data_IF_541987869119
#
_entry.id   IF_541987869119
#
_cell.length_a   1.000
_cell.length_b   1.000
_cell.length_c   1.000
_cell.angle_alpha   90.00
_cell.angle_beta   90.00
_cell.angle_gamma   90.00
#
_symmetry.space_group_name_H-M   'P 1'
#
loop_
_entity.id
_entity.type
_entity.pdbx_description
1 polymer ?
#
# COMPACT_ATOMS: atom_id res chain seq x y z
N UNK A 1 0.76 26.22 -1.08
CA UNK A 1 0.43 25.08 0.04
C UNK A 1 -0.48 23.99 -0.17
N UNK A 2 -1.70 24.25 -0.19
CA UNK A 2 -2.66 23.02 -0.17
C UNK A 2 -2.71 22.54 -1.34
N UNK A 3 -2.82 23.10 -2.79
CA UNK A 3 -3.08 22.16 -3.78
C UNK A 3 -2.08 21.03 -3.86
N UNK A 4 -0.65 20.93 -3.53
CA UNK A 4 0.31 20.39 -3.34
C UNK A 4 0.13 19.00 -2.80
N UNK A 5 -0.03 19.55 -1.29
CA UNK A 5 -0.52 18.71 -0.57
C UNK A 5 -1.58 17.83 -0.57
N UNK A 6 -3.00 18.45 -0.96
CA UNK A 6 -4.53 17.68 -1.95
C UNK A 6 -3.72 16.87 -2.66
N UNK A 7 -3.13 17.47 -3.89
CA UNK A 7 -2.87 16.32 -5.27
C UNK A 7 -1.95 15.28 -4.45
N UNK A 8 -1.15 15.55 -3.52
CA UNK A 8 -0.19 14.52 -2.51
C UNK A 8 -0.82 13.70 -2.04
N UNK A 9 -1.96 13.82 -1.32
CA UNK A 9 -3.01 13.19 -0.58
C UNK A 9 -3.96 11.78 -1.71
N UNK A 10 -4.33 13.16 -2.41
CA UNK A 10 -4.88 11.90 -3.85
C UNK A 10 -3.87 11.19 -4.08
N UNK A 11 -2.81 11.15 -4.50
CA UNK A 11 -1.94 10.17 -5.30
C UNK A 11 -1.93 9.14 -4.40
N UNK A 12 -1.88 9.28 -3.10
CA UNK A 12 -1.11 8.50 -2.25
C UNK A 12 -2.41 7.14 -1.64
N UNK A 13 -3.46 7.94 -1.81
CA UNK A 13 -4.67 7.28 -1.69
C UNK A 13 -5.13 6.25 -2.92
N UNK A 14 -4.82 7.09 -3.98
CA UNK A 14 -4.77 5.99 -4.97
C UNK A 14 -4.03 4.77 -5.21
N UNK A 15 -2.60 4.75 -4.50
CA UNK A 15 -1.57 3.90 -4.83
C UNK A 15 -2.27 3.19 -3.71
N UNK A 16 -2.84 3.29 -2.56
CA UNK A 16 -3.66 2.45 -1.14
C UNK A 16 -4.48 1.81 -1.54
N UNK A 17 -5.41 2.27 -2.40
CA UNK A 17 -6.80 1.71 -2.99
C UNK A 17 -5.90 0.73 -3.87
N UNK A 18 -4.99 1.30 -4.38
CA UNK A 18 -4.15 -0.13 -5.71
C UNK A 18 -4.26 -1.38 -5.39
N UNK A 19 -3.23 -1.16 -4.18
CA UNK A 19 -2.95 -2.32 -3.24
C UNK A 19 -4.07 -3.05 -2.57
N UNK A 20 -5.01 -2.66 -2.12
CA UNK A 20 -5.80 -2.95 -1.18
C UNK A 20 -7.00 -4.55 -2.78
N UNK A 21 -7.21 -3.50 -3.99
CA UNK A 21 -7.39 -4.43 -4.99
C UNK A 21 -6.88 -5.59 -5.28
N UNK A 22 -5.12 -5.17 -5.65
CA UNK A 22 -4.60 -5.98 -5.87
C UNK A 22 -4.73 -7.57 -4.88
N UNK A 23 -4.39 -7.25 -3.35
CA UNK A 23 -4.49 -7.59 -2.50
C UNK A 23 -5.88 -8.70 -2.29
N UNK A 24 -6.90 -8.17 -2.62
CA UNK A 24 -8.44 -8.88 -2.95
C UNK A 24 -8.51 -9.95 -4.01
N UNK A 25 -7.74 -9.37 -5.07
CA UNK A 25 -7.99 -10.36 -6.25
C UNK A 25 -6.59 -11.48 -6.13
N UNK A 26 -5.58 -11.49 -5.35
CA UNK A 26 -5.05 -12.50 -4.90
C UNK A 26 -5.57 -13.32 -4.12
N UNK A 27 -6.73 -13.15 -3.46
CA UNK A 27 -7.20 -13.71 -2.26
C UNK A 27 -8.54 -14.74 -3.28
N UNK A 28 -8.94 -14.13 -3.84
CA UNK A 28 -10.20 -14.36 -4.70
C UNK A 28 -9.63 -15.49 -5.21
N UNK A 29 -8.43 -15.09 -6.27
CA UNK A 29 -8.09 -16.42 -6.79
C UNK A 29 -7.01 -17.56 -5.94
N UNK A 30 -7.09 -17.45 -4.61
CA UNK A 30 -6.81 -18.42 -4.46
C UNK A 30 -7.04 -19.29 -3.91
N UNK A 31 -8.75 -19.33 -3.91
CA UNK A 31 -9.63 -20.35 -3.24
C UNK A 31 -9.67 -20.94 -4.81
N UNK A 32 -9.57 -20.55 -6.04
CA UNK A 32 -9.95 -21.56 -7.35
C UNK A 32 -8.55 -22.29 -8.43
N UNK A 33 -7.72 -21.71 -7.34
CA UNK A 33 -6.23 -22.14 -8.06
C UNK A 33 -5.64 -23.09 -7.05
N UNK A 34 -5.85 -24.62 -7.32
CA UNK A 34 -5.21 -25.27 -6.11
C UNK A 34 -3.41 -25.44 -6.67
N UNK A 35 -2.88 -25.36 -7.88
CA UNK A 35 -1.82 -25.49 -8.46
C UNK A 35 -1.24 -24.05 -8.84
N UNK A 36 -1.83 -23.30 -8.63
CA UNK A 36 -1.13 -21.41 -8.35
C UNK A 36 -1.15 -21.47 -7.03
N UNK A 37 -1.33 -21.79 -5.79
CA UNK A 37 -1.37 -21.07 -5.44
C UNK A 37 -0.53 -20.84 -4.08
N UNK A 38 0.63 -21.03 -4.26
CA UNK A 38 1.94 -20.96 -3.70
C UNK A 38 2.34 -19.32 -4.73
N UNK A 39 1.99 -19.03 -5.91
CA UNK A 39 2.71 -18.47 -6.73
C UNK A 39 1.63 -16.95 -6.00
N UNK A 40 0.37 -17.33 -5.77
CA UNK A 40 -0.95 -16.20 -5.09
C UNK A 40 -0.45 -15.94 -3.94
N UNK A 41 -0.30 -16.81 -3.41
CA UNK A 41 0.28 -16.85 -1.85
C UNK A 41 1.68 -15.97 -1.66
N UNK A 42 2.89 -16.30 -2.20
CA UNK A 42 3.93 -15.17 -2.79
C UNK A 42 3.65 -13.74 -3.23
N UNK A 43 2.74 -13.15 -3.63
CA UNK A 43 2.26 -12.18 -4.72
C UNK A 43 1.60 -11.35 -3.25
N UNK A 44 0.66 -11.62 -2.68
CA UNK A 44 -0.10 -11.70 -1.64
C UNK A 44 1.16 -11.05 -0.55
N UNK A 45 1.82 -11.98 -0.03
CA UNK A 45 2.67 -11.11 0.97
C UNK A 45 3.37 -10.24 0.50
N UNK A 46 3.72 -9.86 -1.03
CA UNK A 46 4.45 -9.46 -1.70
C UNK A 46 3.61 -7.74 -1.74
N UNK A 47 2.64 -8.09 -1.64
CA UNK A 47 1.70 -6.61 -1.74
C UNK A 47 1.40 -6.16 -0.43
N UNK A 48 0.97 -7.21 0.56
CA UNK A 48 1.44 -6.50 1.77
C UNK A 48 2.32 -5.78 2.29
N UNK A 49 3.72 -6.42 2.17
CA UNK A 49 5.05 -5.87 2.84
C UNK A 49 5.37 -5.05 1.42
N UNK A 50 4.77 -4.55 0.35
CA UNK A 50 5.33 -3.14 -0.30
C UNK A 50 3.57 -2.39 0.26
N UNK A 51 2.54 -2.78 0.87
CA UNK A 51 1.83 -1.57 1.64
C UNK A 51 2.12 -1.16 2.67
N UNK A 52 3.05 -1.99 3.77
CA UNK A 52 3.36 -1.43 5.00
C UNK A 52 4.59 -0.43 4.46
N UNK A 53 5.31 -1.16 3.80
CA UNK A 53 6.91 0.09 3.14
C UNK A 53 6.29 1.50 3.43
N UNK A 54 5.40 1.23 2.44
CA UNK A 54 4.64 2.51 1.99
C UNK A 54 4.02 3.38 2.82
N UNK A 55 3.51 2.91 4.10
CA UNK A 55 2.35 3.04 5.03
C UNK A 55 3.83 4.14 5.89
N UNK A 56 4.56 3.56 6.07
CA UNK A 56 5.93 3.70 7.10
C UNK A 56 6.51 4.86 6.55
N UNK A 57 6.41 4.96 5.18
CA UNK A 57 7.37 6.51 4.41
C UNK A 57 6.22 7.89 5.06
N UNK A 58 5.29 7.70 5.36
CA UNK A 58 4.27 8.38 5.56
C UNK A 58 4.29 8.76 7.33
N UNK A 59 4.70 8.05 7.96
CA UNK A 59 4.60 8.02 9.41
C UNK A 59 6.02 8.31 10.04
N UNK A 60 7.29 8.02 8.78
CA UNK A 60 8.59 8.75 9.13
C UNK A 60 8.08 10.15 9.03
N UNK A 61 7.36 10.50 7.67
CA UNK A 61 7.24 12.28 7.81
C UNK A 61 6.86 13.19 8.58
N UNK A 62 5.22 12.42 9.30
CA UNK A 62 4.77 12.87 10.44
C UNK A 62 5.62 13.01 11.21
N UNK A 63 6.23 11.84 11.39
CA UNK A 63 7.29 12.10 12.79
C UNK A 63 8.61 13.52 12.84
N UNK A 64 9.31 13.39 11.09
CA UNK A 64 10.01 14.74 11.08
C UNK A 64 9.27 15.64 11.40
N UNK A 65 8.07 15.89 10.73
CA UNK A 65 7.40 16.90 10.77
C UNK A 65 6.74 18.17 11.79
N UNK A 66 6.91 16.67 12.98
CA UNK A 66 6.90 16.70 14.24
C UNK A 66 7.64 17.43 15.32
N UNK A 67 9.11 17.20 14.76
CA UNK A 67 10.22 17.37 15.78
C UNK A 67 11.01 18.74 15.14
N UNK A 68 11.01 18.79 13.03
CA UNK A 68 12.07 19.67 12.89
C UNK A 68 11.09 21.07 12.25
N UNK A 69 9.54 20.24 11.86
CA UNK A 69 8.65 21.58 11.06
C UNK A 69 8.20 21.94 12.39
N UNK A 70 8.89 23.42 11.88
CA UNK A 70 9.07 24.48 12.31
C UNK A 70 7.88 25.34 11.91
#
# INVERSE_FOLDING_TARGET
MIALDDISTAVISIIRLGAVFRFVYCMIRLQGAEEEQAQYKKRAKNTVLFYVIAECIWQIKDIVFYYYGS
#
